data_IF_256990766163
#
_entry.id   IF_256990766163
#
_cell.length_a   1.000
_cell.length_b   1.000
_cell.length_c   1.000
_cell.angle_alpha   90.00
_cell.angle_beta   90.00
_cell.angle_gamma   90.00
#
_symmetry.space_group_name_H-M   'P 1'
#
loop_
_entity.id
_entity.type
_entity.pdbx_description
1 polymer ?
#
# COMPACT_ATOMS: atom_id res chain seq x y z
N UNK A 1 -14.05 1.59 17.73
CA UNK A 1 -13.25 1.90 16.87
C UNK A 1 -12.27 0.93 16.75
N UNK A 2 -11.16 0.66 15.84
CA UNK A 2 -10.66 -0.11 15.87
C UNK A 2 -9.20 0.09 16.00
N UNK A 3 -8.12 -1.21 16.04
CA UNK A 3 -6.36 -0.55 16.64
C UNK A 3 -6.20 -1.68 15.50
N UNK A 4 -5.30 -1.51 14.73
CA UNK A 4 -4.05 -2.17 14.34
C UNK A 4 -2.43 -2.38 15.13
N UNK A 5 -2.11 -4.05 15.06
CA UNK A 5 -1.54 -4.02 15.94
C UNK A 5 -0.35 -4.59 15.19
N UNK A 6 1.02 -4.23 15.37
CA UNK A 6 2.09 -4.83 14.38
C UNK A 6 3.06 -5.41 15.48
N UNK A 7 3.68 -6.38 15.48
CA UNK A 7 4.64 -7.51 15.72
C UNK A 7 5.94 -6.97 16.06
N UNK A 8 6.63 -7.23 16.70
CA UNK A 8 8.31 -6.51 16.43
C UNK A 8 8.67 -7.61 15.88
N UNK A 9 8.39 -8.76 15.73
CA UNK A 9 9.25 -9.93 14.91
C UNK A 9 8.01 -9.73 13.72
N UNK A 10 8.35 -9.78 12.14
CA UNK A 10 8.26 -9.49 11.34
C UNK A 10 7.75 -10.78 10.47
N UNK A 11 6.40 -11.01 9.95
CA UNK A 11 6.05 -12.42 9.65
C UNK A 11 5.52 -13.34 10.92
N UNK A 12 5.40 -12.84 12.20
CA UNK A 12 4.63 -13.97 13.40
C UNK A 12 3.33 -13.92 13.35
N UNK A 13 2.79 -15.17 12.72
CA UNK A 13 1.31 -15.71 12.49
C UNK A 13 1.17 -16.76 13.59
N UNK A 14 -0.10 -16.25 14.72
CA UNK A 14 0.03 -16.56 15.79
C UNK A 14 -1.78 -16.22 16.61
N UNK A 15 -1.59 -16.85 17.77
CA UNK A 15 -2.88 -15.87 18.55
C UNK A 15 -2.05 -15.76 19.84
N UNK A 16 -2.13 -14.26 20.37
CA UNK A 16 -1.25 -13.59 21.31
C UNK A 16 -2.27 -12.77 22.22
N UNK A 17 -2.90 -12.91 23.30
CA UNK A 17 -3.85 -12.41 24.08
C UNK A 17 -5.08 -12.37 23.00
N UNK A 18 -5.44 -13.65 22.34
CA UNK A 18 -6.42 -13.60 22.00
C UNK A 18 -7.27 -12.90 21.20
N UNK A 19 -5.84 -12.35 20.25
CA UNK A 19 -6.23 -11.65 19.06
C UNK A 19 -5.19 -12.67 18.16
N UNK A 20 -5.84 -12.95 16.46
CA UNK A 20 -4.73 -13.76 15.98
C UNK A 20 -3.79 -12.79 14.82
N UNK A 21 -2.26 -13.36 15.05
CA UNK A 21 -2.05 -12.01 14.15
C UNK A 21 -1.35 -13.07 12.68
N UNK A 22 -1.67 -12.31 11.19
CA UNK A 22 -1.38 -12.73 10.36
C UNK A 22 -0.45 -11.93 9.68
N UNK A 23 1.13 -12.42 9.59
CA UNK A 23 2.35 -12.17 8.92
C UNK A 23 2.82 -10.95 9.84
N UNK A 24 2.50 -10.91 10.75
CA UNK A 24 3.26 -10.26 12.08
C UNK A 24 2.02 -8.91 12.15
N UNK A 25 0.77 -8.98 11.38
CA UNK A 25 -0.21 -8.13 11.57
C UNK A 25 -1.75 -8.55 12.31
N UNK A 26 -2.33 -7.75 13.14
CA UNK A 26 -3.53 -8.23 14.04
C UNK A 26 -4.54 -6.81 13.52
N UNK A 27 -5.87 -6.99 13.78
CA UNK A 27 -6.62 -5.88 13.78
C UNK A 27 -7.26 -5.96 15.61
N UNK A 28 -7.33 -5.58 16.71
CA UNK A 28 -8.28 -5.75 17.87
C UNK A 28 -9.29 -4.60 18.03
N UNK A 29 -10.36 -4.70 18.12
CA UNK A 29 -11.40 -4.16 18.53
C UNK A 29 -11.69 -3.26 19.83
N UNK A 30 -11.85 -1.98 19.67
CA UNK A 30 -11.90 -0.83 21.18
C UNK A 30 -12.32 -2.07 21.91
N UNK A 31 -13.37 -2.75 21.97
CA UNK A 31 -13.60 -3.55 23.21
C UNK A 31 -12.81 -4.69 23.45
N UNK A 32 -12.10 -4.70 22.78
CA UNK A 32 -10.66 -5.55 23.45
C UNK A 32 -9.61 -4.91 24.46
N UNK A 33 -9.93 -3.81 25.12
CA UNK A 33 -9.25 -3.03 25.97
C UNK A 33 -7.88 -3.71 27.20
N UNK A 34 -8.31 -4.96 27.35
CA UNK A 34 -7.27 -5.82 28.01
C UNK A 34 -6.15 -6.21 26.58
N UNK A 35 -6.21 -6.53 25.73
CA UNK A 35 -5.24 -6.54 24.34
C UNK A 35 -4.67 -5.64 24.11
N UNK A 36 -5.08 -4.38 24.05
CA UNK A 36 -4.33 -3.16 23.51
C UNK A 36 -3.41 -2.79 24.95
N UNK A 37 -3.89 -2.96 25.92
CA UNK A 37 -2.99 -2.79 26.71
C UNK A 37 -1.71 -3.54 27.13
N UNK A 38 -1.98 -4.75 27.14
CA UNK A 38 -1.07 -5.92 26.77
C UNK A 38 -0.15 -5.52 25.96
N UNK A 39 -0.16 -5.23 24.65
CA UNK A 39 0.51 -4.86 23.44
C UNK A 39 1.34 -3.72 23.60
N UNK A 40 0.98 -2.67 24.59
CA UNK A 40 1.73 -1.68 24.15
C UNK A 40 2.49 -1.39 25.66
N UNK A 41 2.33 -2.63 26.64
CA UNK A 41 3.14 -2.97 27.76
C UNK A 41 4.74 -3.48 27.01
N UNK A 42 4.04 -4.73 26.32
CA UNK A 42 4.85 -5.61 25.06
C UNK A 42 5.85 -5.35 24.28
N UNK A 43 5.19 -3.56 24.34
CA UNK A 43 5.90 -3.03 22.96
C UNK A 43 5.46 -3.12 21.57
N UNK A 44 4.64 -3.71 21.56
CA UNK A 44 4.07 -3.47 19.94
C UNK A 44 3.39 -2.26 19.81
N UNK A 45 3.27 -1.91 18.34
CA UNK A 45 2.66 -1.01 17.63
C UNK A 45 1.47 -1.10 17.55
N UNK A 46 1.01 -0.03 18.08
CA UNK A 46 -0.91 -0.20 18.41
C UNK A 46 -0.97 1.29 17.80
N UNK A 47 -1.61 1.39 16.52
CA UNK A 47 -2.03 2.34 15.73
C UNK A 47 -3.69 2.56 16.01
N UNK A 48 -4.55 3.35 16.26
CA UNK A 48 -5.63 3.43 15.53
C UNK A 48 -6.10 3.47 13.87
N UNK A 49 -6.94 1.96 13.44
CA UNK A 49 -7.05 2.06 12.45
C UNK A 49 -8.32 2.63 12.01
N UNK A 50 -8.36 3.74 11.88
CA UNK A 50 -8.96 4.38 11.01
C UNK A 50 -9.73 4.12 10.11
N UNK A 51 -10.69 3.81 9.29
CA UNK A 51 -11.05 3.22 8.24
C UNK A 51 -10.43 4.08 6.93
N UNK A 52 -9.17 4.03 6.15
CA UNK A 52 -8.85 4.86 5.68
C UNK A 52 -7.16 4.51 5.57
N UNK A 53 -6.22 3.59 6.38
CA UNK A 53 -4.94 3.16 6.09
C UNK A 53 -4.58 2.01 6.81
N UNK A 54 -5.00 1.30 5.40
CA UNK A 54 -4.00 -0.42 5.44
C UNK A 54 -3.00 0.31 4.86
N UNK A 55 -1.80 0.64 5.21
CA UNK A 55 -0.44 0.84 4.04
C UNK A 55 -0.33 -0.16 3.51
N UNK A 56 -0.81 -1.04 2.70
CA UNK A 56 -1.00 -1.60 1.31
C UNK A 56 0.57 -1.05 0.97
N UNK A 57 1.55 -1.82 0.99
CA UNK A 57 2.58 -0.79 0.10
C UNK A 57 1.58 0.23 -1.31
N UNK A 58 2.03 0.73 -0.38
CA UNK A 58 0.95 2.04 -1.92
C UNK A 58 1.76 1.82 -3.18
N UNK A 59 1.02 1.34 -4.06
CA UNK A 59 1.26 1.25 -5.66
C UNK A 59 1.61 2.91 -6.03
N UNK A 60 2.56 3.00 -7.03
CA UNK A 60 3.14 4.10 -7.23
C UNK A 60 2.25 5.04 -7.84
N UNK A 61 1.73 6.18 -6.92
CA UNK A 61 1.10 7.06 -6.70
C UNK A 61 1.32 7.66 -7.97
N UNK A 62 0.28 8.38 -8.75
CA UNK A 62 0.24 9.25 -9.51
C UNK A 62 0.34 10.33 -9.72
N UNK A 63 1.86 10.56 -10.25
CA UNK A 63 2.36 12.13 -10.08
C UNK A 63 1.80 13.31 -10.44
N UNK A 64 1.41 14.16 -9.56
CA UNK A 64 0.95 15.76 -10.58
C UNK A 64 1.63 15.92 -11.85
N UNK A 65 0.79 16.69 -13.17
CA UNK A 65 1.46 17.26 -14.25
C UNK A 65 2.44 18.36 -13.86
N UNK A 66 2.79 19.04 -12.63
CA UNK A 66 3.60 19.93 -12.08
C UNK A 66 4.73 18.94 -11.06
N UNK A 67 4.56 17.54 -11.27
CA UNK A 67 5.71 17.19 -10.74
C UNK A 67 6.90 16.69 -11.45
N UNK A 68 8.16 16.21 -10.58
CA UNK A 68 9.13 16.55 -11.60
C UNK A 68 9.34 15.16 -12.25
N UNK A 69 10.17 14.96 -13.67
CA UNK A 69 10.15 13.55 -14.09
C UNK A 69 10.33 12.44 -13.72
N UNK A 70 11.39 12.47 -12.72
CA UNK A 70 11.69 11.10 -12.31
C UNK A 70 10.35 10.84 -10.86
N UNK A 71 9.91 11.24 -10.78
CA UNK A 71 8.31 10.79 -10.01
C UNK A 71 7.28 10.08 -11.42
N UNK A 72 7.19 10.52 -12.49
CA UNK A 72 6.55 10.27 -13.14
C UNK A 72 7.67 8.98 -14.25
N UNK A 73 9.27 8.98 -13.67
CA UNK A 73 9.40 7.36 -14.61
C UNK A 73 9.49 6.39 -13.38
N UNK A 74 9.06 6.78 -11.72
CA UNK A 74 9.11 5.91 -10.65
C UNK A 74 7.46 5.00 -10.97
N UNK A 75 6.56 6.15 -11.47
CA UNK A 75 5.29 5.81 -11.88
C UNK A 75 4.95 5.11 -13.16
N UNK A 76 5.47 5.56 -14.17
CA UNK A 76 5.04 4.62 -15.40
C UNK A 76 6.21 3.26 -15.52
N UNK A 77 7.47 2.94 -14.65
CA UNK A 77 8.29 1.76 -14.70
C UNK A 77 7.14 1.15 -13.45
N UNK A 78 6.58 1.18 -12.98
CA UNK A 78 5.74 0.79 -12.00
C UNK A 78 4.58 0.36 -12.26
N UNK A 79 4.12 0.86 -13.65
CA UNK A 79 2.45 0.58 -13.91
C UNK A 79 2.71 0.53 -15.14
N UNK A 80 3.29 0.29 -16.18
CA UNK A 80 3.63 -0.12 -17.57
C UNK A 80 4.97 -1.81 -17.38
N UNK A 81 4.76 -1.77 -18.40
CA UNK A 81 6.39 -3.21 -18.66
C UNK A 81 7.26 -2.37 -18.94
N UNK A 82 7.48 -0.75 -18.74
CA UNK A 82 8.82 -0.14 -19.29
C UNK A 82 9.78 -0.51 -17.58
N UNK A 83 10.98 -0.41 -17.86
CA UNK A 83 12.12 -0.37 -17.03
C UNK A 83 12.01 1.18 -16.25
N UNK A 84 12.85 1.76 -15.42
CA UNK A 84 13.11 2.93 -14.89
C UNK A 84 14.05 3.56 -15.99
N UNK A 85 14.69 2.97 -16.65
CA UNK A 85 16.03 3.27 -17.21
C UNK A 85 15.06 3.54 -18.64
N UNK A 86 14.10 2.70 -19.42
CA UNK A 86 13.61 2.85 -20.36
C UNK A 86 12.17 3.95 -20.07
N UNK A 87 11.60 4.69 -19.04
CA UNK A 87 11.11 4.95 -18.76
C UNK A 87 11.68 6.59 -18.48
N UNK A 88 12.76 6.72 -17.87
CA UNK A 88 14.09 7.61 -17.87
C UNK A 88 14.68 8.65 -18.97
N UNK A 89 14.41 7.71 -20.58
CA UNK A 89 14.89 8.37 -21.18
C UNK A 89 13.68 8.91 -22.56
N UNK A 90 12.26 8.19 -21.60
CA UNK A 90 10.70 8.81 -22.03
C UNK A 90 10.63 10.86 -21.60
N UNK A 91 10.07 11.46 -22.84
CA UNK A 91 9.94 12.74 -21.49
C UNK A 91 8.82 12.57 -20.97
N UNK A 92 9.03 14.06 -20.07
CA UNK A 92 7.77 14.46 -18.94
C UNK A 92 6.54 14.28 -19.92
N UNK A 93 6.53 14.81 -20.87
CA UNK A 93 5.54 15.46 -21.80
C UNK A 93 4.59 13.57 -22.36
N UNK A 94 5.73 12.50 -22.68
CA UNK A 94 5.30 11.46 -23.51
C UNK A 94 4.70 10.36 -21.86
N UNK A 95 5.56 10.46 -21.26
CA UNK A 95 5.49 9.79 -19.72
C UNK A 95 3.77 10.39 -19.02
N UNK A 96 3.34 11.69 -18.88
CA UNK A 96 1.55 11.97 -18.82
C UNK A 96 1.40 11.30 -19.83
N UNK A 97 1.25 11.35 -21.06
CA UNK A 97 0.62 11.10 -22.08
C UNK A 97 0.34 8.95 -22.26
N UNK A 98 1.48 8.74 -21.60
CA UNK A 98 1.50 6.99 -21.57
C UNK A 98 0.35 6.91 -20.18
N UNK A 99 0.67 7.33 -19.16
CA UNK A 99 -0.23 7.22 -18.32
C UNK A 99 -1.40 7.61 -18.03
N UNK A 100 -2.28 8.31 -19.09
CA UNK A 100 -3.47 8.96 -19.38
C UNK A 100 -4.17 8.20 -20.89
N UNK A 101 -3.11 7.32 -21.41
CA UNK A 101 -3.81 6.70 -22.32
C UNK A 101 -4.78 5.62 -21.42
N UNK A 102 -6.11 5.33 -21.68
CA UNK A 102 -6.42 4.46 -20.98
C UNK A 102 -5.92 3.25 -21.99
N UNK A 103 -6.36 2.46 -20.60
CA UNK A 103 -5.98 0.76 -21.64
C UNK A 103 -7.35 0.56 -21.31
N UNK A 104 -7.59 0.81 -23.03
CA UNK A 104 -8.61 0.69 -23.93
C UNK A 104 -8.22 -1.29 -23.98
N UNK A 105 -8.54 -1.77 -22.73
CA UNK A 105 -9.19 -3.11 -23.08
C UNK A 105 -10.40 -3.15 -23.66
N UNK A 106 -10.02 -3.35 -25.20
CA UNK A 106 -10.94 -3.61 -26.27
C UNK A 106 -10.99 -5.17 -25.60
N UNK A 107 -12.20 -5.56 -24.95
CA UNK A 107 -12.91 -6.24 -25.15
C UNK A 107 -13.88 -6.51 -26.52
N UNK A 108 -13.19 -6.67 -27.03
CA UNK A 108 -13.43 -7.42 -28.39
C UNK A 108 -15.01 -7.89 -28.35
N UNK A 109 -15.64 -7.13 -28.81
CA UNK A 109 -17.44 -7.39 -29.56
C UNK A 109 -16.90 -9.02 -29.96
N UNK A 110 -17.40 -10.06 -29.56
CA UNK A 110 -18.49 -11.18 -29.31
C UNK A 110 -19.30 -11.65 -28.79
N UNK A 111 -20.61 -12.07 -28.72
CA UNK A 111 -21.48 -12.32 -29.92
C UNK A 111 -22.96 -12.22 -29.31
#
# INVERSE_FOLDING_TARGET
MRYDVQAPEAGHNGEVAGVRFYRGSAVVDDSNRAALAYFRRRGYTVTPAEAGDAAEPEGPTKPAQGDNKAAWVAYIAATTDLSEAEAGDIKKDDLISLADEPTVSSEETDQ
#
